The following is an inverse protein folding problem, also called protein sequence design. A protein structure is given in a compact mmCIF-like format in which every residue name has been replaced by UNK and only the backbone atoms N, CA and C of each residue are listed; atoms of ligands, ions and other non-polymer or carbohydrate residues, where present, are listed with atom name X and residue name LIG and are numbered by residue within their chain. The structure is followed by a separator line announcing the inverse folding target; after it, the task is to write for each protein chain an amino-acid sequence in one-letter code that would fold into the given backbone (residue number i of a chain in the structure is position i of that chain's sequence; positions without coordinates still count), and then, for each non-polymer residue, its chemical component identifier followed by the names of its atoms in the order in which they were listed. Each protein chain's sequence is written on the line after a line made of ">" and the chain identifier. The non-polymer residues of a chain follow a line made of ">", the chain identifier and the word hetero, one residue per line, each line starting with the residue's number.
data_IF_954847623884
#
_entry.id   IF_954847623884
#
_cell.length_a   1.000
_cell.length_b   1.000
_cell.length_c   1.000
_cell.angle_alpha   90.00
_cell.angle_beta   90.00
_cell.angle_gamma   90.00
#
_symmetry.space_group_name_H-M   'P 1'
#
loop_
_entity.id
_entity.type
_entity.pdbx_description
1 polymer ?
#
# COMPACT_ATOMS: atom_id res chain seq x y z
N UNK A 1 49.77 38.92 -54.48
CA UNK A 1 48.66 38.45 -54.69
C UNK A 1 48.15 38.72 -53.21
N UNK A 2 47.21 39.77 -52.89
CA UNK A 2 46.14 39.72 -52.44
C UNK A 2 46.36 39.25 -50.43
N UNK A 3 46.16 40.12 -49.33
CA UNK A 3 44.75 40.30 -48.88
C UNK A 3 44.07 39.10 -48.29
N UNK A 4 43.49 38.65 -47.21
CA UNK A 4 43.13 39.89 -46.24
C UNK A 4 43.17 39.37 -44.57
N UNK A 5 42.92 39.45 -43.67
CA UNK A 5 41.94 40.20 -42.41
C UNK A 5 41.37 38.52 -41.71
N UNK A 6 41.78 38.33 -40.73
CA UNK A 6 40.45 38.42 -39.49
C UNK A 6 40.09 37.06 -38.95
N UNK A 7 39.49 37.01 -37.99
CA UNK A 7 40.08 37.64 -36.69
C UNK A 7 40.17 37.56 -35.22
N UNK A 8 40.42 37.72 -34.32
CA UNK A 8 40.73 37.82 -33.20
C UNK A 8 39.49 38.00 -32.41
N UNK A 9 39.30 37.14 -31.53
CA UNK A 9 37.97 37.34 -30.37
C UNK A 9 38.08 36.89 -29.53
N UNK A 10 38.93 37.53 -28.45
CA UNK A 10 37.92 37.80 -27.36
C UNK A 10 37.84 37.22 -26.37
N UNK A 11 38.05 37.15 -25.41
CA UNK A 11 37.05 36.68 -24.16
C UNK A 11 35.47 37.23 -23.98
N UNK A 12 34.57 36.06 -23.54
CA UNK A 12 33.42 36.63 -23.70
C UNK A 12 33.29 36.33 -21.90
N UNK A 13 33.89 37.17 -21.63
CA UNK A 13 32.95 38.17 -20.06
C UNK A 13 31.66 37.41 -19.94
N UNK A 14 31.73 36.51 -19.11
CA UNK A 14 30.04 36.36 -18.77
C UNK A 14 29.42 37.19 -17.96
N UNK A 15 28.67 38.05 -18.42
CA UNK A 15 28.16 38.92 -18.02
C UNK A 15 26.59 38.62 -16.53
N UNK A 16 27.62 38.71 -15.27
CA UNK A 16 26.54 38.46 -14.27
C UNK A 16 26.54 39.70 -13.88
N UNK A 17 25.55 40.42 -14.91
CA UNK A 17 24.47 41.52 -14.55
C UNK A 17 24.22 40.56 -13.40
N UNK A 18 24.95 40.88 -11.99
CA UNK A 18 24.23 41.08 -10.66
C UNK A 18 23.41 42.54 -10.89
N UNK A 19 22.16 42.32 -11.41
CA UNK A 19 20.96 43.47 -11.19
C UNK A 19 21.29 43.26 -9.44
N UNK A 20 21.63 44.35 -8.41
CA UNK A 20 22.07 44.71 -7.53
C UNK A 20 20.72 45.63 -7.56
N UNK A 21 19.97 44.97 -7.21
CA UNK A 21 18.24 45.06 -6.84
C UNK A 21 18.83 46.08 -5.80
N UNK A 22 18.88 47.25 -6.08
CA UNK A 22 18.72 48.75 -4.88
C UNK A 22 17.68 48.23 -4.13
N UNK A 23 17.94 47.49 -3.22
CA UNK A 23 17.07 47.44 -1.65
C UNK A 23 16.88 48.87 -1.59
N UNK A 24 15.78 49.57 -1.86
CA UNK A 24 15.35 51.02 -1.63
C UNK A 24 15.17 50.50 -0.10
N UNK A 25 15.48 51.19 0.77
CA UNK A 25 15.26 50.95 2.08
C UNK A 25 13.73 52.14 2.31
N UNK A 26 12.58 51.32 1.94
CA UNK A 26 11.67 51.24 2.31
C UNK A 26 10.61 51.70 3.64
N UNK A 27 11.08 53.11 3.56
CA UNK A 27 10.05 53.21 5.44
C UNK A 27 8.73 52.49 5.14
N UNK A 28 8.65 51.34 6.41
CA UNK A 28 7.08 51.62 6.58
C UNK A 28 6.65 52.50 7.51
N UNK A 29 6.00 53.44 6.87
CA UNK A 29 5.10 54.49 7.13
C UNK A 29 3.79 53.94 8.20
N UNK A 30 3.51 52.74 8.20
CA UNK A 30 2.64 52.33 9.25
C UNK A 30 2.87 51.88 10.46
N UNK A 31 3.03 52.53 11.37
CA UNK A 31 3.27 52.57 12.35
C UNK A 31 1.87 51.57 13.63
N UNK A 32 1.35 50.53 12.62
CA UNK A 32 0.21 49.89 13.32
C UNK A 32 0.79 48.40 13.17
N UNK A 33 1.31 47.68 14.21
CA UNK A 33 2.08 46.30 14.42
C UNK A 33 0.32 45.70 14.19
N UNK A 34 0.35 45.47 13.00
CA UNK A 34 -0.64 44.30 12.88
C UNK A 34 -0.57 42.76 12.96
N UNK A 35 -0.54 42.43 14.13
CA UNK A 35 -0.31 41.07 14.52
C UNK A 35 -1.14 41.36 15.77
N UNK A 36 -2.03 40.26 16.32
CA UNK A 36 -1.59 38.66 16.90
C UNK A 36 -2.84 37.87 16.79
N UNK A 37 -2.62 36.79 16.26
CA UNK A 37 -2.68 35.58 16.36
C UNK A 37 -2.28 34.47 15.62
N UNK A 38 -0.62 34.63 15.47
CA UNK A 38 0.13 34.10 15.08
C UNK A 38 0.57 32.98 15.84
N UNK A 39 1.00 31.54 15.01
CA UNK A 39 1.18 30.55 15.66
C UNK A 39 2.59 30.77 16.49
N UNK A 40 3.59 31.42 15.91
CA UNK A 40 4.67 31.46 17.26
C UNK A 40 4.46 33.01 17.87
N UNK A 41 3.48 33.26 17.69
CA UNK A 41 3.08 34.47 17.99
C UNK A 41 4.77 35.63 17.98
N UNK A 42 5.35 35.76 16.71
CA UNK A 42 6.26 37.49 16.55
C UNK A 42 5.33 37.80 15.90
N UNK A 43 6.04 39.28 15.80
CA UNK A 43 6.00 39.83 15.15
C UNK A 43 7.03 40.73 13.98
N UNK A 44 6.51 40.38 13.08
CA UNK A 44 6.98 40.64 11.90
C UNK A 44 6.53 42.16 10.99
N UNK A 45 7.66 42.24 10.38
CA UNK A 45 7.88 43.78 9.65
C UNK A 45 6.91 43.53 8.43
N UNK A 46 6.09 44.49 8.22
CA UNK A 46 5.39 44.52 6.71
C UNK A 46 6.50 44.52 5.37
N UNK A 47 6.31 44.16 4.45
CA UNK A 47 7.02 43.72 3.30
C UNK A 47 5.87 44.35 1.78
N UNK A 48 6.25 44.59 0.82
CA UNK A 48 5.41 45.14 -0.69
C UNK A 48 5.35 43.52 -1.14
N UNK A 49 5.87 42.58 -0.86
CA UNK A 49 5.96 41.20 -1.78
C UNK A 49 4.61 40.69 -1.14
N UNK A 50 3.39 41.35 -1.05
CA UNK A 50 1.64 40.49 -0.61
C UNK A 50 1.76 40.04 0.62
N UNK A 51 0.08 40.07 0.76
CA UNK A 51 -0.17 39.64 2.32
C UNK A 51 -0.39 38.34 2.16
N UNK A 52 0.54 37.44 3.18
CA UNK A 52 0.02 36.28 3.73
C UNK A 52 -0.46 36.05 4.57
N UNK A 53 -1.86 35.33 4.30
CA UNK A 53 -2.95 35.20 5.74
C UNK A 53 -1.78 34.18 6.86
N UNK A 54 -1.95 34.97 7.91
CA UNK A 54 -1.32 34.26 9.03
C UNK A 54 -2.10 34.12 10.14
N UNK A 55 -3.28 34.55 9.88
CA UNK A 55 -4.36 33.72 11.06
C UNK A 55 -5.04 33.06 10.38
N UNK A 56 -5.51 32.06 11.12
CA UNK A 56 -6.50 30.97 10.85
C UNK A 56 -7.89 31.24 9.79
N UNK A 57 -7.70 30.45 8.81
CA UNK A 57 -9.35 30.92 7.84
C UNK A 57 -9.89 30.11 7.86
N UNK A 58 -11.10 30.34 9.05
CA UNK A 58 -12.28 29.68 9.78
C UNK A 58 -12.68 29.07 7.92
N UNK A 59 -12.88 27.76 7.76
CA UNK A 59 -13.25 26.68 6.42
C UNK A 59 -12.74 26.22 5.92
N UNK A 60 -11.41 26.78 5.45
CA UNK A 60 -9.96 26.63 4.95
C UNK A 60 -8.81 25.91 5.50
N UNK A 61 -8.58 26.59 6.57
CA UNK A 61 -7.46 26.02 7.21
C UNK A 61 -7.76 24.20 8.19
N UNK A 62 -8.02 23.54 8.16
CA UNK A 62 -8.13 22.59 9.50
C UNK A 62 -6.86 22.91 10.32
N UNK A 63 -7.92 23.34 11.27
CA UNK A 63 -7.69 23.17 12.51
C UNK A 63 -8.17 22.35 13.75
N UNK A 64 -7.25 21.59 14.38
CA UNK A 64 -7.56 20.48 15.32
C UNK A 64 -8.78 21.21 16.47
N UNK A 65 -9.81 20.06 16.61
CA UNK A 65 -10.56 19.97 17.46
C UNK A 65 -10.06 20.48 19.03
N UNK A 66 -9.18 20.77 19.39
CA UNK A 66 -8.52 21.07 20.43
C UNK A 66 -8.19 22.85 20.65
N UNK A 67 -9.29 22.94 21.91
CA UNK A 67 -8.90 24.10 22.52
C UNK A 67 -7.83 25.10 22.41
N UNK A 68 -7.49 26.42 21.72
CA UNK A 68 -5.73 26.69 21.64
C UNK A 68 -4.65 25.80 20.87
N UNK A 69 -5.13 25.34 20.59
CA UNK A 69 -3.86 24.62 19.67
C UNK A 69 -3.90 24.98 17.80
N UNK A 70 -3.00 25.49 17.50
CA UNK A 70 -2.97 26.13 16.38
C UNK A 70 -2.00 25.22 15.02
N UNK A 71 -1.82 24.73 15.41
CA UNK A 71 -1.14 23.56 14.62
C UNK A 71 -1.78 22.58 13.36
N UNK A 72 -1.55 23.01 12.37
CA UNK A 72 -2.33 22.43 10.92
C UNK A 72 -2.14 20.88 11.22
N UNK A 73 -3.29 19.98 11.32
CA UNK A 73 -3.21 18.73 11.07
C UNK A 73 -2.13 18.53 9.72
N UNK A 74 -1.55 17.93 9.78
CA UNK A 74 -0.58 17.05 8.66
C UNK A 74 -1.21 16.33 7.94
N UNK A 75 -1.99 16.73 6.46
CA UNK A 75 -2.77 16.49 5.26
C UNK A 75 -2.02 15.33 4.64
N UNK A 76 -2.07 14.16 4.34
CA UNK A 76 -1.46 13.51 2.91
C UNK A 76 -1.17 14.30 2.06
N UNK A 77 0.06 14.69 1.02
CA UNK A 77 0.24 15.10 -0.20
C UNK A 77 -0.92 14.53 -0.69
N UNK A 78 -2.11 15.34 -1.85
CA UNK A 78 -2.95 14.72 -2.72
C UNK A 78 -2.00 14.11 -3.72
N UNK A 79 -2.15 12.58 -4.12
CA UNK A 79 -1.80 12.10 -5.19
C UNK A 79 -2.80 11.87 -6.44
N UNK A 80 -2.54 12.84 -7.44
CA UNK A 80 -2.85 12.89 -8.61
C UNK A 80 -3.20 11.74 -9.36
N UNK A 81 -3.95 10.78 -9.75
CA UNK A 81 -3.98 9.44 -10.13
C UNK A 81 -4.63 9.73 -11.30
N UNK A 82 -4.25 9.50 -12.71
CA UNK A 82 -4.38 9.51 -13.90
C UNK A 82 -5.47 8.15 -13.97
N UNK A 83 -6.50 8.41 -14.55
CA UNK A 83 -7.03 7.13 -14.90
C UNK A 83 -7.09 6.55 -16.37
N UNK A 84 -6.35 7.51 -17.31
CA UNK A 84 -5.79 7.31 -18.31
C UNK A 84 -4.80 6.97 -18.90
N UNK A 85 -3.59 6.03 -17.92
CA UNK A 85 -2.44 5.41 -18.11
C UNK A 85 -2.76 4.22 -18.90
N UNK A 86 -2.01 3.93 -19.58
CA UNK A 86 -1.65 2.84 -21.26
C UNK A 86 -2.36 1.63 -20.13
N UNK A 87 -1.95 1.53 -19.14
CA UNK A 87 -1.96 -0.17 -18.14
C UNK A 87 -3.68 0.07 -17.88
N UNK A 88 -4.24 1.02 -17.31
CA UNK A 88 -5.55 1.31 -17.16
C UNK A 88 -6.47 1.12 -17.74
N UNK A 89 -6.05 2.08 -19.15
CA UNK A 89 -7.05 2.23 -20.47
C UNK A 89 -6.94 0.87 -21.21
N UNK A 90 -6.01 -0.09 -21.11
CA UNK A 90 -5.42 -1.36 -21.71
C UNK A 90 -6.25 -2.87 -20.75
N UNK A 91 -6.59 -2.50 -19.63
CA UNK A 91 -6.89 -3.68 -18.71
C UNK A 91 -8.48 -3.93 -19.28
N UNK A 92 -8.42 -5.79 -18.90
CA UNK A 92 -8.95 -6.49 -19.38
C UNK A 92 -9.04 -7.14 -21.09
N UNK A 93 -7.98 -6.56 -21.79
CA UNK A 93 -7.80 -6.21 -23.16
C UNK A 93 -7.41 -7.97 -23.14
N UNK A 94 -7.92 -8.74 -24.40
CA UNK A 94 -7.49 -10.36 -24.53
C UNK A 94 -8.34 -11.35 -23.61
N UNK A 95 -9.23 -10.65 -22.42
CA UNK A 95 -10.00 -11.79 -21.28
C UNK A 95 -10.67 -12.48 -21.96
N UNK A 96 -11.43 -12.81 -23.37
CA UNK A 96 -12.21 -13.17 -23.85
C UNK A 96 -11.11 -14.01 -25.45
N UNK A 97 -10.12 -14.01 -25.41
CA UNK A 97 -9.50 -14.58 -26.52
C UNK A 97 -9.39 -16.10 -27.03
N UNK A 98 -10.07 -16.65 -25.81
CA UNK A 98 -10.73 -18.15 -26.28
C UNK A 98 -11.68 -18.21 -27.00
N UNK A 99 -13.10 -17.67 -26.27
CA UNK A 99 -14.15 -17.52 -27.40
C UNK A 99 -14.22 -17.00 -28.48
N UNK A 100 -13.19 -15.61 -28.39
CA UNK A 100 -12.87 -14.46 -29.77
C UNK A 100 -12.18 -15.21 -30.87
N UNK A 101 -11.39 -15.62 -30.20
CA UNK A 101 -10.04 -16.27 -30.95
C UNK A 101 -10.06 -17.51 -31.82
N UNK A 102 -9.17 -18.06 -31.90
CA UNK A 102 -9.12 -19.63 -32.71
C UNK A 102 -8.68 -20.48 -31.22
N UNK A 103 -9.40 -20.22 -29.94
CA UNK A 103 -8.88 -21.00 -28.91
C UNK A 103 -7.70 -21.82 -28.45
N UNK A 104 -6.64 -21.22 -29.60
CA UNK A 104 -4.84 -21.91 -29.41
C UNK A 104 -4.59 -21.37 -28.26
N UNK A 105 -5.04 -20.07 -26.92
CA UNK A 105 -4.74 -20.03 -25.88
C UNK A 105 -5.86 -19.18 -24.61
N UNK A 106 -5.53 -20.38 -23.59
CA UNK A 106 -6.56 -20.43 -22.40
C UNK A 106 -6.29 -19.09 -22.11
N UNK A 107 -7.35 -17.89 -21.24
CA UNK A 107 -7.01 -16.52 -20.44
C UNK A 107 -5.61 -16.95 -19.51
N UNK A 108 -5.68 -18.18 -18.70
CA UNK A 108 -5.10 -18.69 -17.19
C UNK A 108 -3.70 -18.53 -17.66
N UNK A 109 -3.65 -18.85 -18.96
CA UNK A 109 -1.89 -18.21 -19.22
C UNK A 109 -1.68 -17.32 -19.70
N UNK A 110 -2.30 -16.21 -19.89
CA UNK A 110 -1.94 -14.32 -20.03
C UNK A 110 -1.52 -13.78 -18.94
N UNK A 111 -1.75 -14.35 -17.54
CA UNK A 111 -1.45 -14.51 -16.39
C UNK A 111 0.15 -13.97 -15.43
N UNK A 112 0.84 -13.33 -16.37
CA UNK A 112 2.35 -13.02 -16.35
C UNK A 112 2.62 -12.86 -15.27
N UNK A 113 2.20 -12.22 -14.61
CA UNK A 113 2.40 -11.47 -13.17
C UNK A 113 2.32 -12.31 -12.28
N UNK A 114 1.40 -13.78 -12.15
CA UNK A 114 1.10 -14.64 -11.50
C UNK A 114 2.10 -15.70 -11.68
N UNK A 115 2.54 -16.08 -10.55
CA UNK A 115 3.46 -17.65 -10.17
C UNK A 115 3.11 -18.67 -10.89
N UNK A 116 3.80 -19.41 -12.02
CA UNK A 116 3.42 -20.62 -12.96
C UNK A 116 2.67 -21.46 -12.23
N UNK A 117 2.99 -21.90 -10.73
CA UNK A 117 2.16 -22.51 -10.45
C UNK A 117 0.81 -22.33 -9.96
N UNK A 118 0.03 -20.94 -9.73
CA UNK A 118 -0.82 -20.43 -9.37
C UNK A 118 -1.73 -19.76 -10.58
N UNK A 119 -0.97 -19.89 -11.81
CA UNK A 119 -2.32 -19.66 -12.85
C UNK A 119 -3.62 -20.85 -13.28
N UNK A 120 -4.32 -20.10 -13.17
CA UNK A 120 -5.94 -21.08 -13.56
C UNK A 120 -6.15 -21.42 -12.48
N UNK A 121 -5.46 -21.50 -10.76
CA UNK A 121 -6.10 -21.78 -9.91
C UNK A 121 -7.05 -21.63 -9.38
N UNK A 122 -8.19 -22.17 -9.02
CA UNK A 122 -9.56 -21.69 -8.55
C UNK A 122 -9.93 -20.81 -7.20
N UNK A 123 -10.04 -19.60 -7.22
CA UNK A 123 -9.89 -19.18 -6.03
C UNK A 123 -10.89 -19.11 -5.07
N UNK A 124 -12.02 -19.29 -5.02
CA UNK A 124 -12.90 -19.74 -4.31
C UNK A 124 -13.76 -20.62 -3.27
N UNK A 125 -11.93 -21.22 -2.89
CA UNK A 125 -12.69 -22.47 -2.08
C UNK A 125 -12.30 -22.29 -1.04
N UNK A 126 -13.39 -23.00 0.42
CA UNK A 126 -12.87 -22.53 1.58
C UNK A 126 -11.59 -22.55 2.48
N UNK A 127 -10.51 -23.48 1.28
CA UNK A 127 -9.60 -23.76 2.25
C UNK A 127 -8.23 -23.42 1.01
N UNK A 128 -8.55 -22.32 0.08
CA UNK A 128 -7.65 -21.80 -0.13
C UNK A 128 -6.40 -21.76 0.19
N UNK A 129 -5.72 -21.42 1.29
CA UNK A 129 -4.46 -21.36 1.52
C UNK A 129 -3.88 -23.03 1.66
N UNK A 130 -4.77 -23.99 1.91
CA UNK A 130 -4.21 -25.59 2.30
C UNK A 130 -4.42 -26.14 0.89
N UNK A 131 -5.08 -26.06 0.32
CA UNK A 131 -5.05 -26.55 -1.58
C UNK A 131 -3.43 -25.63 -2.01
N UNK A 132 -3.69 -24.03 -2.18
CA UNK A 132 -2.19 -23.76 -2.60
C UNK A 132 -0.97 -24.39 -1.85
N UNK A 133 -0.70 -24.65 -0.81
CA UNK A 133 0.10 -24.90 -0.62
C UNK A 133 -0.02 -26.67 -0.54
N UNK A 134 -0.46 -27.67 -0.50
CA UNK A 134 -0.37 -28.89 -0.92
C UNK A 134 -0.08 -28.75 -2.57
N UNK A 135 -0.53 -27.85 -3.19
CA UNK A 135 -0.11 -27.78 -4.72
C UNK A 135 1.25 -27.76 -4.92
N UNK A 136 1.44 -26.16 -4.09
CA UNK A 136 3.11 -26.27 -4.34
C UNK A 136 3.89 -26.70 -3.47
N UNK A 137 3.70 -27.74 -2.63
CA UNK A 137 4.46 -28.79 -1.70
C UNK A 137 4.67 -29.79 -3.06
N UNK A 138 3.79 -30.23 -3.72
CA UNK A 138 3.68 -31.24 -4.76
C UNK A 138 4.23 -31.23 -5.73
N UNK A 139 4.31 -30.04 -6.20
CA UNK A 139 5.26 -29.40 -7.64
C UNK A 139 6.40 -29.09 -7.25
N UNK A 140 7.13 -28.41 -6.29
CA UNK A 140 8.52 -28.53 -5.80
C UNK A 140 9.04 -29.30 -4.17
N UNK A 141 8.52 -30.16 -4.05
CA UNK A 141 8.99 -31.45 -3.39
C UNK A 141 10.55 -31.44 -3.28
N UNK A 142 10.98 -32.50 -4.32
CA UNK A 142 12.31 -32.61 -4.60
C UNK A 142 13.20 -31.88 -4.38
N UNK A 143 13.19 -30.26 -4.96
CA UNK A 143 13.99 -29.40 -4.69
C UNK A 143 13.85 -28.62 -3.50
N UNK A 144 12.79 -28.01 -2.79
CA UNK A 144 12.99 -27.87 -1.68
C UNK A 144 13.33 -28.89 -0.53
N UNK A 145 13.37 -29.68 -0.84
CA UNK A 145 13.87 -30.76 0.40
C UNK A 145 15.50 -30.52 0.10
N UNK A 146 16.66 -30.62 -0.73
CA UNK A 146 17.33 -30.97 -1.14
C UNK A 146 17.95 -29.05 -1.01
N UNK A 147 17.20 -28.22 -1.41
CA UNK A 147 17.94 -27.36 -0.97
C UNK A 147 17.33 -25.61 -0.26
N UNK A 148 16.40 -26.03 0.88
CA UNK A 148 15.76 -25.62 2.17
C UNK A 148 14.80 -26.68 2.99
N UNK A 149 15.90 -27.58 3.65
CA UNK A 149 15.06 -28.32 4.54
C UNK A 149 14.50 -27.95 5.58
N UNK A 150 14.87 -26.46 6.25
CA UNK A 150 14.05 -25.64 6.59
C UNK A 150 12.98 -25.19 6.27
N UNK A 151 12.42 -24.81 5.10
CA UNK A 151 11.25 -24.04 5.05
C UNK A 151 10.02 -24.94 4.42
N UNK A 152 11.33 -26.20 3.88
CA UNK A 152 10.33 -27.60 3.90
C UNK A 152 9.50 -27.91 4.86
N UNK A 153 10.48 -27.85 6.38
CA UNK A 153 9.39 -27.94 7.14
C UNK A 153 8.48 -27.38 8.12
N UNK A 154 9.06 -25.95 7.72
CA UNK A 154 7.69 -25.01 8.36
C UNK A 154 6.40 -25.10 6.82
N UNK A 155 6.98 -25.68 5.79
CA UNK A 155 5.56 -25.32 4.82
C UNK A 155 4.41 -26.71 5.16
N UNK A 156 5.36 -28.10 5.37
CA UNK A 156 4.71 -29.17 6.46
C UNK A 156 3.91 -28.94 7.62
N UNK A 157 4.97 -28.21 8.27
CA UNK A 157 3.78 -27.61 9.69
C UNK A 157 2.98 -26.79 9.07
N UNK A 158 2.79 -26.27 8.24
CA UNK A 158 1.58 -24.77 7.98
C UNK A 158 0.79 -26.00 7.36
N UNK A 159 0.84 -27.18 6.79
CA UNK A 159 0.01 -27.69 6.05
C UNK A 159 -0.60 -28.51 6.99
N UNK A 160 0.09 -29.50 7.93
CA UNK A 160 -0.53 -29.83 9.21
C UNK A 160 -1.35 -28.63 10.14
N UNK A 161 -0.74 -27.69 10.36
CA UNK A 161 -1.90 -27.30 11.30
C UNK A 161 -3.29 -27.11 10.43
N UNK A 162 -3.08 -26.51 8.78
CA UNK A 162 -4.35 -26.21 8.31
C UNK A 162 -5.51 -27.19 7.99
N UNK A 163 -4.39 -28.27 7.57
CA UNK A 163 -5.64 -29.53 8.44
C UNK A 163 -6.37 -29.78 8.89
N UNK A 164 -5.93 -29.87 10.10
CA UNK A 164 -6.53 -29.97 11.83
C UNK A 164 -7.75 -29.00 11.40
N UNK A 165 -7.09 -27.55 11.44
CA UNK A 165 -7.73 -26.49 11.98
C UNK A 165 -9.18 -26.60 11.11
N UNK A 166 -9.05 -26.93 9.42
CA UNK A 166 -10.06 -26.48 8.11
C UNK A 166 -11.08 -28.06 8.85
N UNK A 167 -10.39 -29.15 9.07
CA UNK A 167 -11.23 -30.11 9.43
C UNK A 167 -11.97 -30.04 10.27
N UNK A 168 -10.93 -30.25 11.60
CA UNK A 168 -11.71 -30.25 13.27
C UNK A 168 -12.31 -28.91 13.32
N UNK A 169 -11.36 -27.98 13.81
CA UNK A 169 -12.15 -26.48 14.53
C UNK A 169 -12.98 -25.72 14.05
N UNK A 170 -12.81 -25.84 12.50
CA UNK A 170 -13.95 -24.91 11.28
C UNK A 170 -14.96 -25.65 11.29
N UNK A 171 -15.43 -26.65 11.77
CA UNK A 171 -16.28 -28.42 11.35
C UNK A 171 -17.28 -27.35 12.78
N UNK A 172 -16.60 -26.98 14.02
CA UNK A 172 -17.22 -27.87 15.30
C UNK A 172 -17.78 -26.34 15.98
N UNK A 173 -19.09 -26.63 15.48
CA UNK A 173 -20.56 -25.87 15.57
C UNK A 173 -20.53 -25.71 16.91
N UNK A 174 -19.98 -26.71 18.02
CA UNK A 174 -19.95 -26.53 19.24
C UNK A 174 -18.89 -25.87 19.82
N UNK A 175 -17.93 -24.81 19.42
CA UNK A 175 -16.82 -24.41 19.75
C UNK A 175 -16.62 -23.72 20.61
N UNK A 176 -17.87 -22.37 20.74
CA UNK A 176 -18.50 -21.11 21.42
C UNK A 176 -19.37 -21.45 22.73
N UNK A 177 -20.12 -23.08 22.51
CA UNK A 177 -20.37 -23.59 23.57
C UNK A 177 -19.92 -24.29 24.91
N UNK A 178 -18.80 -25.10 24.12
CA UNK A 178 -18.06 -25.09 25.21
C UNK A 178 -16.95 -24.06 25.86
N UNK A 179 -16.52 -22.95 24.79
CA UNK A 179 -15.76 -21.71 25.81
C UNK A 179 -16.67 -21.04 26.73
N UNK A 180 -18.44 -21.29 26.61
CA UNK A 180 -19.45 -20.78 27.78
C UNK A 180 -19.40 -21.74 28.80
N UNK A 181 -19.07 -22.72 28.91
CA UNK A 181 -18.95 -23.61 29.69
C UNK A 181 -20.61 -24.15 29.94
N UNK A 182 -21.14 -24.24 28.78
CA UNK A 182 -22.81 -24.13 28.75
C UNK A 182 -22.56 -26.13 28.70
N UNK A 183 -22.08 -26.48 28.76
CA UNK A 183 -21.48 -27.84 28.54
C UNK A 183 -20.99 -28.91 29.17
N UNK A 184 -20.82 -30.06 29.75
CA UNK A 184 -20.49 -30.80 30.54
C UNK A 184 -19.58 -31.44 29.52
N UNK A 185 -18.42 -31.94 30.46
CA UNK A 185 -17.40 -32.46 29.53
C UNK A 185 -17.57 -34.34 30.09
N UNK A 186 -18.70 -34.69 30.19
CA UNK A 186 -18.83 -36.44 30.04
C UNK A 186 -19.10 -36.62 28.53
N UNK A 187 -17.73 -37.44 28.04
CA UNK A 187 -17.34 -38.07 26.85
C UNK A 187 -18.63 -39.18 26.98
N UNK A 188 -19.64 -38.76 25.98
CA UNK A 188 -20.69 -39.96 25.22
C UNK A 188 -20.04 -40.81 24.22
N UNK A 189 -19.42 -42.06 24.90
CA UNK A 189 -18.92 -42.50 23.98
C UNK A 189 -20.38 -43.33 23.05
N UNK A 190 -21.31 -43.75 23.01
CA UNK A 190 -22.50 -44.27 22.85
C UNK A 190 -22.69 -43.62 21.18
N UNK A 191 -22.64 -42.14 20.92
CA UNK A 191 -23.56 -41.53 19.79
C UNK A 191 -22.12 -41.30 19.03
N UNK A 192 -21.86 -41.80 17.73
CA UNK A 192 -21.31 -41.29 16.66
C UNK A 192 -21.77 -40.38 15.84
N UNK A 193 -21.69 -39.13 16.45
CA UNK A 193 -22.08 -37.81 16.39
C UNK A 193 -20.40 -37.30 15.77
N UNK A 194 -20.35 -37.18 14.37
CA UNK A 194 -19.06 -36.90 13.85
C UNK A 194 -18.46 -35.06 14.36
N UNK A 195 -19.61 -34.37 15.26
CA UNK A 195 -19.37 -32.96 15.23
C UNK A 195 -18.77 -33.47 16.65
N UNK A 196 -18.72 -34.49 17.51
CA UNK A 196 -18.32 -34.54 19.17
C UNK A 196 -17.60 -35.02 18.91
N UNK A 197 -16.43 -35.53 17.84
CA UNK A 197 -14.81 -36.17 18.67
C UNK A 197 -13.77 -35.17 18.32
N UNK A 198 -13.25 -34.40 19.30
CA UNK A 198 -11.54 -33.85 19.29
C UNK A 198 -11.08 -34.94 19.40
N UNK A 199 -10.13 -35.16 18.77
CA UNK A 199 -8.95 -35.73 18.46
C UNK A 199 -8.22 -35.51 19.69
N UNK A 200 -8.62 -34.35 20.18
CA UNK A 200 -7.87 -34.19 21.80
C UNK A 200 -8.47 -35.30 23.00
N UNK A 201 -9.68 -35.63 22.96
CA UNK A 201 -10.19 -36.50 23.82
C UNK A 201 -10.00 -38.10 23.85
N UNK A 202 -8.78 -38.43 23.01
CA UNK A 202 -8.35 -39.42 22.86
C UNK A 202 -6.39 -39.30 23.46
N UNK A 203 -6.16 -38.14 24.17
CA UNK A 203 -5.24 -38.05 24.54
C UNK A 203 -4.88 -38.06 26.28
#
# INVERSE_FOLDING_TARGET
>A
MLAARGPNFSAVLSSASATATSYRFRHDRSSAPRVVDDREKRMHKVTDAGYVFRYHRQGVDPLPRIPDDKVPLARPDCKEKNTWTESQARFGENDYIDLLGDGSVHPAQLQYHTPGWLRGFPGQHRANELIKLIHYRNLYKEKMQRNSPRRWHELCKRINYLMAYHNYNKQDELHDERNLGLWEEEPDYTYKDKSRRSFKDFA
#
